data_IF_481945006628
#
_entry.id   IF_481945006628
#
_cell.length_a   1.000
_cell.length_b   1.000
_cell.length_c   1.000
_cell.angle_alpha   90.00
_cell.angle_beta   90.00
_cell.angle_gamma   90.00
#
_symmetry.space_group_name_H-M   'P 1'
#
loop_
_entity.id
_entity.type
_entity.pdbx_description
1 polymer ?
#
# COMPACT_ATOMS: atom_id res chain seq x y z
N UNK A 1 9.72 -19.88 -24.89
CA UNK A 1 10.75 -19.44 -23.91
C UNK A 1 11.04 -18.34 -24.21
N UNK A 2 10.79 -17.55 -23.00
CA UNK A 2 11.93 -16.21 -23.20
C UNK A 2 13.20 -16.38 -23.69
N UNK A 3 14.19 -15.80 -24.46
CA UNK A 3 15.33 -15.54 -25.12
C UNK A 3 15.85 -14.49 -24.08
N UNK A 4 16.90 -15.22 -22.80
CA UNK A 4 16.92 -14.17 -21.84
C UNK A 4 18.68 -13.52 -22.07
N UNK A 5 18.89 -14.21 -23.66
CA UNK A 5 20.46 -13.44 -23.81
C UNK A 5 19.77 -12.38 -25.20
N UNK A 6 19.05 -12.71 -26.03
CA UNK A 6 18.18 -11.94 -26.46
C UNK A 6 17.33 -10.48 -26.15
N UNK A 7 17.04 -10.71 -24.91
CA UNK A 7 16.18 -9.68 -24.09
C UNK A 7 17.55 -8.73 -23.46
N UNK A 8 18.75 -9.51 -22.96
CA UNK A 8 19.32 -8.63 -22.70
C UNK A 8 20.44 -7.81 -23.88
N UNK A 9 20.16 -8.34 -24.50
CA UNK A 9 21.03 -7.99 -26.36
C UNK A 9 19.79 -6.38 -26.33
N UNK A 10 18.47 -6.76 -26.50
CA UNK A 10 17.95 -5.98 -26.57
C UNK A 10 17.64 -4.48 -25.89
N UNK A 11 17.87 -4.72 -24.40
CA UNK A 11 17.91 -3.70 -23.45
C UNK A 11 19.07 -2.87 -24.00
N UNK A 12 20.69 -3.54 -23.82
CA UNK A 12 21.79 -2.81 -24.23
C UNK A 12 21.64 -1.77 -25.36
N UNK A 13 20.75 -2.94 -26.26
CA UNK A 13 21.08 -1.97 -27.73
C UNK A 13 20.21 -0.93 -27.37
N UNK A 14 18.71 -0.98 -26.92
CA UNK A 14 17.83 0.10 -26.70
C UNK A 14 18.38 1.07 -26.07
N UNK A 15 19.45 0.77 -24.82
CA UNK A 15 19.91 1.75 -24.19
C UNK A 15 20.85 2.83 -25.38
N UNK A 16 22.03 1.55 -25.65
CA UNK A 16 22.83 2.57 -26.53
C UNK A 16 22.39 3.21 -27.26
N UNK A 17 21.39 3.27 -28.22
CA UNK A 17 20.64 3.56 -28.85
C UNK A 17 20.55 4.83 -28.19
N UNK A 18 19.43 4.77 -27.26
CA UNK A 18 19.32 6.27 -26.43
C UNK A 18 20.53 7.57 -26.05
N UNK A 19 21.47 6.48 -25.73
CA UNK A 19 22.79 7.52 -25.30
C UNK A 19 22.83 8.18 -26.57
N UNK A 20 23.33 7.21 -27.72
CA UNK A 20 22.98 7.62 -29.37
C UNK A 20 22.31 8.88 -29.63
N UNK A 21 21.27 8.69 -29.23
CA UNK A 21 20.49 9.83 -29.81
C UNK A 21 20.04 11.01 -28.92
N UNK A 22 20.43 10.81 -27.30
CA UNK A 22 19.92 12.05 -26.70
C UNK A 22 21.28 12.76 -26.25
N UNK A 23 22.42 12.18 -26.51
CA UNK A 23 23.89 12.55 -26.09
C UNK A 23 24.62 12.89 -27.19
N UNK A 24 23.79 12.64 -28.60
CA UNK A 24 24.87 12.34 -29.53
C UNK A 24 26.15 14.17 -29.81
N UNK A 25 26.77 14.10 -30.65
CA UNK A 25 27.85 14.44 -31.10
C UNK A 25 27.92 14.86 -32.36
N UNK A 26 28.67 15.82 -32.99
CA UNK A 26 28.55 16.15 -34.33
C UNK A 26 30.23 15.63 -35.19
N UNK A 27 30.53 14.26 -34.16
CA UNK A 27 31.75 14.11 -34.87
C UNK A 27 31.72 12.29 -34.69
N UNK A 28 31.59 12.01 -35.75
CA UNK A 28 31.50 10.36 -36.39
C UNK A 28 32.62 9.46 -35.66
N UNK A 29 33.62 9.77 -35.30
CA UNK A 29 34.84 9.12 -35.13
C UNK A 29 34.86 9.39 -33.70
N UNK A 30 33.85 10.23 -32.89
CA UNK A 30 33.45 10.13 -31.33
C UNK A 30 32.61 9.21 -30.82
N UNK A 31 31.64 9.33 -31.61
CA UNK A 31 30.76 8.53 -31.88
C UNK A 31 30.80 7.32 -31.71
N UNK A 32 32.16 6.48 -33.11
CA UNK A 32 32.53 5.46 -33.29
C UNK A 32 33.28 4.52 -31.61
N UNK A 33 34.11 5.39 -31.22
CA UNK A 33 34.94 5.15 -29.93
C UNK A 33 34.03 4.73 -28.55
N UNK A 34 32.61 5.87 -28.71
CA UNK A 34 32.17 5.57 -27.92
C UNK A 34 31.48 4.48 -27.54
N UNK A 35 30.79 4.08 -28.78
CA UNK A 35 30.13 2.84 -29.03
C UNK A 35 30.54 1.73 -28.84
N UNK A 36 31.94 1.64 -29.28
CA UNK A 36 33.32 0.46 -29.21
C UNK A 36 33.13 0.59 -27.70
N UNK A 37 33.52 1.59 -26.40
CA UNK A 37 33.34 1.40 -25.03
C UNK A 37 32.06 0.59 -24.43
N UNK A 38 31.07 1.09 -24.99
CA UNK A 38 29.83 1.00 -24.49
C UNK A 38 29.40 -0.80 -24.69
N UNK A 39 29.97 -1.19 -25.73
CA UNK A 39 30.12 -2.28 -25.97
C UNK A 39 30.84 -3.37 -25.15
N UNK A 40 32.11 -2.51 -24.61
CA UNK A 40 33.27 -3.55 -23.85
C UNK A 40 32.24 -4.17 -22.79
N UNK A 41 32.07 -5.46 -22.11
CA UNK A 41 32.34 -6.33 -21.02
C UNK A 41 32.56 -5.28 -19.70
N UNK A 42 31.78 -5.19 -18.78
CA UNK A 42 31.74 -4.18 -17.28
C UNK A 42 32.20 -2.92 -17.64
N UNK A 43 31.79 -2.37 -18.74
CA UNK A 43 31.97 -0.52 -18.91
C UNK A 43 30.51 -0.74 -18.70
N UNK A 44 29.44 -0.81 -19.73
CA UNK A 44 27.90 -0.53 -19.57
C UNK A 44 27.14 -1.71 -18.84
N UNK A 45 27.36 -3.05 -19.57
CA UNK A 45 26.76 -4.36 -19.04
C UNK A 45 27.96 -5.37 -18.75
N UNK A 46 27.20 -6.02 -18.01
CA UNK A 46 27.92 -7.50 -17.65
C UNK A 46 27.49 -8.59 -18.72
N UNK A 47 27.55 -9.87 -18.97
CA UNK A 47 27.46 -10.59 -19.50
C UNK A 47 25.90 -11.44 -18.34
N UNK A 48 25.04 -11.94 -18.69
CA UNK A 48 23.88 -12.00 -17.72
C UNK A 48 24.47 -13.73 -17.18
N UNK A 49 24.90 -13.99 -15.94
CA UNK A 49 24.67 -14.73 -15.52
C UNK A 49 23.29 -15.84 -15.43
N UNK A 50 23.61 -17.07 -15.58
CA UNK A 50 22.24 -17.90 -16.15
C UNK A 50 22.41 -18.88 -14.75
N UNK A 51 21.66 -18.25 -13.50
CA UNK A 51 21.65 -19.86 -12.44
C UNK A 51 20.30 -20.37 -12.42
N UNK A 52 20.31 -21.68 -12.17
CA UNK A 52 19.43 -22.04 -11.95
C UNK A 52 18.51 -22.16 -10.65
N UNK A 53 17.69 -21.42 -10.52
CA UNK A 53 16.99 -21.18 -9.47
C UNK A 53 16.20 -22.18 -9.04
N UNK A 54 16.62 -22.97 -7.41
CA UNK A 54 15.68 -24.25 -6.87
C UNK A 54 14.20 -23.57 -6.93
N UNK A 55 13.28 -24.74 -6.89
CA UNK A 55 11.66 -24.43 -6.78
C UNK A 55 11.24 -24.56 -5.41
N UNK A 56 10.88 -23.94 -4.72
CA UNK A 56 10.13 -23.81 -3.40
C UNK A 56 9.54 -24.98 -3.25
N UNK A 57 9.66 -25.71 -2.13
CA UNK A 57 8.69 -26.73 -1.56
C UNK A 57 7.27 -26.18 -2.06
N UNK A 58 6.49 -26.64 -2.32
CA UNK A 58 5.30 -26.58 -2.68
C UNK A 58 4.22 -27.34 -1.20
N UNK A 59 2.79 -26.71 -0.86
CA UNK A 59 2.47 -27.12 0.65
C UNK A 59 1.58 -28.39 -0.17
N UNK A 60 1.20 -28.80 -1.36
CA UNK A 60 0.35 -29.46 -2.02
C UNK A 60 -1.68 -28.74 -1.49
N UNK A 61 -1.07 -27.66 -1.17
CA UNK A 61 -2.73 -26.98 -0.32
C UNK A 61 -2.80 -25.70 -1.72
N UNK A 62 -4.50 -25.38 -1.78
CA UNK A 62 -4.54 -23.96 -2.54
C UNK A 62 -5.32 -22.92 -0.90
N UNK A 63 -5.64 -22.04 -1.48
CA UNK A 63 -6.48 -21.26 -0.34
C UNK A 63 -8.24 -22.25 0.08
N UNK A 64 -8.84 -22.46 -0.98
CA UNK A 64 -9.72 -23.44 -1.38
C UNK A 64 -9.78 -24.74 -0.22
N UNK A 65 -8.18 -25.54 -0.04
CA UNK A 65 -8.30 -26.86 0.37
C UNK A 65 -7.78 -26.35 1.71
N UNK A 66 -7.45 -25.27 2.41
CA UNK A 66 -7.12 -24.73 4.07
C UNK A 66 -7.88 -25.42 4.74
N UNK A 67 -7.17 -25.75 5.68
CA UNK A 67 -8.48 -26.16 6.93
C UNK A 67 -8.23 -25.37 8.26
N UNK A 68 -9.09 -25.72 9.49
CA UNK A 68 -8.67 -25.15 10.60
C UNK A 68 -7.84 -25.63 11.38
N UNK A 69 -6.83 -26.57 10.75
CA UNK A 69 -5.65 -26.96 11.14
C UNK A 69 -4.68 -26.32 10.46
N UNK A 70 -4.86 -25.33 9.20
CA UNK A 70 -4.42 -24.56 8.89
C UNK A 70 -4.45 -22.98 9.32
N UNK A 71 -5.41 -22.72 9.81
CA UNK A 71 -5.53 -21.76 10.34
C UNK A 71 -6.64 -21.60 11.88
N UNK A 72 -5.46 -21.76 12.83
CA UNK A 72 -5.22 -22.06 14.31
C UNK A 72 -6.06 -20.75 14.72
N UNK A 73 -7.23 -20.87 15.80
CA UNK A 73 -7.76 -20.24 16.29
C UNK A 73 -8.94 -19.02 15.70
N UNK A 74 -9.23 -19.79 13.94
CA UNK A 74 -10.24 -19.24 13.41
C UNK A 74 -11.35 -20.32 13.42
N UNK A 75 -12.93 -19.83 13.95
CA UNK A 75 -14.17 -20.53 13.43
C UNK A 75 -14.26 -20.53 12.09
N UNK A 76 -14.93 -21.76 11.47
CA UNK A 76 -15.69 -22.30 9.96
C UNK A 76 -16.20 -20.90 9.30
N UNK A 77 -16.88 -20.19 9.70
CA UNK A 77 -17.16 -18.87 9.24
C UNK A 77 -15.91 -17.56 8.98
N UNK A 78 -14.97 -17.67 10.09
CA UNK A 78 -14.20 -16.94 9.67
C UNK A 78 -13.04 -17.20 8.73
N UNK A 79 -12.78 -18.79 8.72
CA UNK A 79 -12.27 -19.27 7.97
C UNK A 79 -12.88 -19.09 6.08
N UNK A 80 -14.19 -18.89 6.30
CA UNK A 80 -15.02 -18.88 5.14
C UNK A 80 -14.52 -17.41 4.73
N UNK A 81 -14.49 -16.88 5.71
CA UNK A 81 -14.73 -15.05 5.13
C UNK A 81 -13.25 -14.84 4.71
N UNK A 82 -12.04 -15.71 5.14
CA UNK A 82 -10.64 -15.61 4.74
C UNK A 82 -10.63 -15.68 3.46
N UNK A 83 -10.97 -16.60 3.54
CA UNK A 83 -10.84 -17.59 2.00
C UNK A 83 -11.23 -16.85 0.84
N UNK A 84 -12.79 -16.57 0.95
CA UNK A 84 -13.45 -15.60 0.45
C UNK A 84 -12.79 -13.78 -0.23
N UNK A 85 -12.41 -13.47 1.04
CA UNK A 85 -11.30 -11.84 0.97
C UNK A 85 -9.85 -12.29 -0.11
N UNK A 86 -9.61 -13.30 0.90
CA UNK A 86 -8.33 -13.42 -0.01
C UNK A 86 -8.22 -14.07 -2.01
N UNK A 87 -9.33 -14.56 -2.06
CA UNK A 87 -9.69 -14.67 -3.45
C UNK A 87 -10.18 -13.56 -4.48
N UNK A 88 -10.77 -12.48 -3.89
CA UNK A 88 -10.83 -11.07 -4.58
C UNK A 88 -10.01 -10.40 -5.06
N UNK A 89 -8.41 -10.81 -4.98
CA UNK A 89 -7.56 -10.47 -5.48
C UNK A 89 -5.61 -10.42 -4.82
N UNK A 90 -5.91 -10.73 -3.70
CA UNK A 90 -4.78 -11.14 -3.07
C UNK A 90 -4.13 -12.45 -3.30
N UNK A 91 -4.64 -13.26 -3.88
CA UNK A 91 -4.15 -14.64 -4.23
C UNK A 91 -5.26 -15.06 -5.22
N UNK A 92 -4.56 -15.67 -6.47
CA UNK A 92 -5.57 -16.72 -7.64
C UNK A 92 -5.63 -18.24 -6.47
N UNK A 93 -6.51 -19.20 -7.20
CA UNK A 93 -6.10 -20.50 -6.91
C UNK A 93 -5.08 -21.06 -6.98
N UNK A 94 -3.74 -20.94 -7.06
CA UNK A 94 -3.00 -21.40 -7.31
C UNK A 94 -2.33 -22.08 -5.92
N UNK A 95 -1.19 -23.33 -5.67
CA UNK A 95 -0.42 -23.88 -4.99
C UNK A 95 0.02 -22.99 -4.44
N UNK A 96 0.15 -22.92 -3.17
CA UNK A 96 0.73 -22.31 -1.83
C UNK A 96 2.14 -22.58 -1.57
N UNK A 97 2.97 -22.51 -1.33
CA UNK A 97 4.40 -22.78 -1.27
C UNK A 97 4.45 -23.07 0.39
N UNK A 98 4.71 -24.44 0.69
CA UNK A 98 5.42 -24.96 2.21
C UNK A 98 5.17 -23.79 3.34
N UNK A 99 6.32 -22.76 2.83
CA UNK A 99 6.52 -21.49 4.26
C UNK A 99 5.66 -20.25 3.68
N UNK A 100 4.57 -20.27 3.08
CA UNK A 100 3.20 -19.43 2.98
C UNK A 100 2.11 -20.27 4.33
N UNK A 101 2.21 -21.53 4.02
CA UNK A 101 1.18 -22.25 4.96
C UNK A 101 2.09 -22.75 6.67
N UNK A 102 3.59 -22.49 6.68
CA UNK A 102 3.94 -22.24 7.58
C UNK A 102 3.82 -20.94 8.61
N UNK A 103 3.95 -20.16 7.68
CA UNK A 103 4.09 -18.49 8.35
C UNK A 103 2.38 -18.06 8.91
N UNK A 104 1.66 -18.56 8.12
CA UNK A 104 0.36 -18.48 8.03
C UNK A 104 -0.32 -19.11 9.67
N UNK A 105 -0.06 -20.45 9.85
CA UNK A 105 0.03 -20.95 11.16
C UNK A 105 0.77 -20.38 12.14
N UNK A 106 2.00 -20.34 12.33
CA UNK A 106 2.74 -19.67 13.08
C UNK A 106 2.58 -18.40 13.86
N UNK A 107 2.09 -17.46 12.15
CA UNK A 107 1.56 -16.14 13.00
C UNK A 107 0.58 -16.10 13.73
N UNK A 108 -0.72 -16.91 13.32
CA UNK A 108 -1.96 -17.01 14.06
C UNK A 108 -1.92 -17.62 15.31
N UNK A 109 -0.70 -18.49 15.66
CA UNK A 109 -0.09 -18.81 17.00
C UNK A 109 0.50 -17.49 17.83
N UNK A 110 0.10 -16.52 17.22
CA UNK A 110 0.74 -15.42 17.96
C UNK A 110 2.85 -15.29 17.91
N UNK A 111 3.27 -16.01 17.01
CA UNK A 111 4.80 -16.20 16.75
C UNK A 111 5.43 -14.83 16.07
N UNK A 112 6.70 -14.26 16.31
CA UNK A 112 7.11 -13.77 15.75
C UNK A 112 8.21 -14.50 14.61
N UNK A 113 7.66 -14.10 13.06
CA UNK A 113 8.38 -15.08 12.60
C UNK A 113 9.08 -13.93 11.29
N UNK A 114 10.12 -14.73 10.57
CA UNK A 114 11.32 -14.44 9.58
C UNK A 114 11.12 -15.37 8.75
N UNK A 115 10.92 -14.95 7.66
CA UNK A 115 10.96 -16.11 6.21
C UNK A 115 12.14 -14.99 5.83
N UNK A 116 12.86 -15.96 5.30
CA UNK A 116 14.29 -16.46 5.03
C UNK A 116 14.17 -16.83 2.98
N UNK A 117 13.41 -16.10 2.11
CA UNK A 117 12.72 -16.52 0.92
C UNK A 117 13.73 -15.39 0.27
N UNK A 118 14.30 -15.60 -1.27
CA UNK A 118 14.58 -14.80 -2.02
C UNK A 118 13.43 -14.36 -3.10
N UNK A 119 13.63 -13.39 -3.80
CA UNK A 119 13.22 -12.81 -4.71
C UNK A 119 12.01 -13.79 -5.77
N UNK A 120 10.86 -13.44 -5.64
CA UNK A 120 9.49 -14.16 -6.38
C UNK A 120 9.23 -15.51 -5.98
N UNK A 121 9.59 -15.91 -4.50
CA UNK A 121 9.24 -16.62 -3.75
C UNK A 121 7.88 -16.70 -2.83
N UNK A 122 7.35 -15.49 -3.11
CA UNK A 122 5.62 -15.33 -2.58
C UNK A 122 5.95 -15.17 -1.29
N UNK A 123 6.91 -14.42 -0.97
CA UNK A 123 7.63 -13.44 0.45
C UNK A 123 6.32 -12.51 0.96
N UNK A 124 5.98 -11.56 -0.31
CA UNK A 124 4.54 -11.23 0.06
C UNK A 124 3.42 -11.45 0.32
N UNK A 125 2.89 -12.91 0.36
CA UNK A 125 1.97 -13.55 0.04
C UNK A 125 1.54 -14.09 1.57
N UNK A 126 3.73 -14.41 2.14
CA UNK A 126 3.76 -15.06 3.57
C UNK A 126 3.32 -14.21 4.86
N UNK A 127 3.42 -12.78 4.57
CA UNK A 127 3.31 -12.05 5.42
C UNK A 127 1.49 -11.32 4.75
N UNK A 128 1.05 -11.19 3.98
CA UNK A 128 -0.22 -10.83 4.14
C UNK A 128 -1.04 -12.12 4.47
N UNK A 129 -1.13 -12.97 4.01
CA UNK A 129 -2.21 -14.07 4.21
C UNK A 129 -2.57 -14.10 6.00
N UNK A 130 -1.76 -14.40 7.11
CA UNK A 130 -1.88 -13.75 8.32
C UNK A 130 -2.50 -12.65 8.49
N UNK A 131 -2.37 -11.63 8.12
CA UNK A 131 -2.95 -10.45 8.14
C UNK A 131 -3.96 -10.51 8.05
N UNK A 132 -4.35 -11.24 6.14
CA UNK A 132 -5.75 -11.10 5.81
C UNK A 132 -6.92 -11.75 6.81
N UNK A 133 -5.99 -12.83 7.23
CA UNK A 133 -6.60 -13.88 7.98
C UNK A 133 -7.43 -12.94 9.74
N UNK A 134 -6.57 -12.22 10.30
CA UNK A 134 -6.83 -11.43 11.79
C UNK A 134 -8.03 -10.41 10.96
N UNK A 135 -7.67 -9.59 9.68
CA UNK A 135 -8.61 -8.24 9.28
C UNK A 135 -10.19 -8.87 9.40
N UNK A 136 -10.02 -10.52 8.48
CA UNK A 136 -11.24 -10.97 8.02
C UNK A 136 -12.20 -11.52 9.46
N UNK A 137 -11.54 -12.06 10.62
CA UNK A 137 -11.91 -12.16 11.84
C UNK A 137 -12.50 -10.95 12.62
N UNK A 138 -11.71 -10.40 12.67
CA UNK A 138 -11.56 -8.67 13.25
C UNK A 138 -13.40 -8.21 12.91
N UNK A 139 -12.90 -7.61 11.43
CA UNK A 139 -14.07 -6.73 10.84
C UNK A 139 -15.10 -7.79 10.88
N UNK A 140 -15.46 -9.10 11.07
CA UNK A 140 -16.74 -9.78 11.44
C UNK A 140 -17.53 -9.03 12.36
N UNK A 141 -17.23 -8.88 13.76
CA UNK A 141 -17.75 -7.64 14.45
C UNK A 141 -17.73 -6.21 14.43
N UNK A 142 -17.82 -5.69 13.10
CA UNK A 142 -17.76 -4.48 12.71
C UNK A 142 -19.21 -3.91 12.40
N UNK A 143 -19.25 -3.54 13.03
CA UNK A 143 -20.83 -2.29 12.97
C UNK A 143 -21.35 -1.65 11.61
N UNK A 144 -22.68 -1.59 11.44
CA UNK A 144 -22.52 -1.24 9.94
C UNK A 144 -22.43 0.02 10.01
N UNK A 145 -21.82 1.14 9.37
CA UNK A 145 -21.49 2.36 9.05
C UNK A 145 -22.94 3.06 8.91
N UNK A 146 -22.42 4.72 9.30
CA UNK A 146 -23.79 5.64 9.27
C UNK A 146 -23.89 5.88 8.19
N UNK A 147 -24.99 6.66 7.47
CA UNK A 147 -25.17 7.18 6.39
C UNK A 147 -24.27 8.28 5.94
N UNK A 148 -23.03 7.82 4.36
CA UNK A 148 -22.26 8.98 4.53
C UNK A 148 -22.83 10.40 3.70
N UNK A 149 -21.96 11.42 3.72
CA UNK A 149 -22.44 12.48 3.56
C UNK A 149 -22.36 12.36 1.87
N UNK A 150 -23.27 12.77 0.80
CA UNK A 150 -23.65 12.57 -0.47
C UNK A 150 -21.99 12.94 -1.40
N UNK A 151 -21.53 14.44 -0.39
CA UNK A 151 -20.24 14.75 -1.19
C UNK A 151 -19.00 14.19 -0.93
N UNK A 152 -18.92 12.91 0.18
CA UNK A 152 -17.97 12.22 0.65
C UNK A 152 -16.53 11.96 -0.56
N UNK A 153 -17.05 11.31 -1.43
CA UNK A 153 -16.46 10.71 -2.74
C UNK A 153 -16.61 12.14 -4.29
N UNK A 154 -16.91 13.39 -3.49
CA UNK A 154 -16.70 14.30 -4.80
C UNK A 154 -16.77 15.64 -4.70
N UNK A 155 -16.39 16.18 -2.76
CA UNK A 155 -16.23 17.28 -2.62
C UNK A 155 -14.95 17.95 -3.22
N UNK A 156 -14.05 17.54 -3.57
CA UNK A 156 -12.79 18.24 -4.52
C UNK A 156 -13.17 18.70 -5.80
N UNK A 157 -14.37 18.25 -6.33
CA UNK A 157 -14.87 18.60 -7.44
C UNK A 157 -16.12 19.18 -7.66
N UNK A 158 -16.97 19.49 -6.62
CA UNK A 158 -18.12 20.33 -6.66
C UNK A 158 -18.12 21.56 -5.84
N UNK A 159 -18.02 22.19 -7.03
CA UNK A 159 -17.54 24.06 -7.33
C UNK A 159 -18.74 24.72 -6.61
N UNK A 160 -20.13 24.19 -6.38
CA UNK A 160 -21.21 24.87 -5.93
C UNK A 160 -21.24 24.62 -4.55
N UNK A 161 -20.84 23.97 -3.95
CA UNK A 161 -20.24 23.28 -2.57
C UNK A 161 -18.69 23.69 -1.71
N UNK A 162 -17.61 23.78 -2.84
CA UNK A 162 -16.57 24.88 -2.38
C UNK A 162 -17.04 26.67 -1.92
N UNK A 163 -17.67 26.75 -3.53
CA UNK A 163 -18.35 28.24 -3.38
C UNK A 163 -18.82 28.39 -1.64
N UNK A 164 -19.89 27.69 -1.76
CA UNK A 164 -20.83 28.37 -0.42
C UNK A 164 -19.92 28.34 0.91
N UNK A 165 -18.62 27.29 0.80
CA UNK A 165 -18.33 27.40 1.79
C UNK A 165 -16.87 28.74 2.03
N UNK A 166 -16.99 29.82 0.74
CA UNK A 166 -15.76 30.95 0.91
C UNK A 166 -16.85 32.06 0.97
N UNK A 167 -16.11 33.16 1.77
CA UNK A 167 -16.92 34.65 1.61
C UNK A 167 -16.52 35.57 0.86
N UNK A 168 -17.51 36.39 0.57
CA UNK A 168 -16.93 37.15 -0.24
C UNK A 168 -15.59 37.79 -0.50
N UNK A 169 -15.19 37.75 0.59
CA UNK A 169 -13.55 38.52 0.84
C UNK A 169 -12.80 37.21 0.56
N UNK A 170 -13.35 36.17 -0.39
CA UNK A 170 -12.09 35.00 -0.49
C UNK A 170 -11.90 33.93 0.62
N UNK A 171 -12.08 34.26 1.60
CA UNK A 171 -11.58 33.54 2.74
C UNK A 171 -12.54 32.24 3.15
N UNK A 172 -11.94 31.30 3.10
CA UNK A 172 -12.61 29.92 3.53
C UNK A 172 -13.36 30.24 4.73
N UNK A 173 -14.57 29.87 5.18
CA UNK A 173 -15.16 30.22 6.54
C UNK A 173 -15.51 28.86 7.30
N UNK A 174 -15.33 27.90 6.57
CA UNK A 174 -15.58 26.64 6.79
C UNK A 174 -14.88 25.67 6.06
N UNK A 175 -14.16 24.60 6.51
CA UNK A 175 -13.54 23.49 5.43
C UNK A 175 -14.36 22.92 4.74
N UNK A 176 -14.03 23.06 3.02
CA UNK A 176 -15.47 21.83 2.38
C UNK A 176 -14.72 20.70 2.47
N UNK A 177 -13.69 20.14 3.07
CA UNK A 177 -13.34 18.85 2.82
C UNK A 177 -14.37 17.42 3.56
N UNK A 178 -14.50 16.77 3.75
CA UNK A 178 -15.43 15.82 4.48
C UNK A 178 -14.17 14.42 4.48
N UNK A 179 -14.03 14.48 5.74
CA UNK A 179 -13.04 13.09 5.91
C UNK A 179 -13.78 11.78 5.74
N UNK A 180 -12.98 11.18 4.81
CA UNK A 180 -13.05 9.77 3.97
C UNK A 180 -14.26 8.72 4.88
N UNK A 181 -13.72 9.05 6.35
CA UNK A 181 -14.59 8.07 6.86
C UNK A 181 -15.57 8.34 8.22
N UNK A 182 -15.78 9.55 7.70
CA UNK A 182 -16.46 10.31 9.19
C UNK A 182 -17.78 9.64 9.82
N UNK A 183 -18.23 8.75 8.67
CA UNK A 183 -19.72 7.97 8.82
C UNK A 183 -19.23 6.89 9.03
N UNK A 184 -18.48 6.30 9.60
CA UNK A 184 -18.01 4.62 10.24
C UNK A 184 -18.18 4.93 11.61
N UNK A 185 -18.50 3.92 12.22
CA UNK A 185 -18.67 3.77 13.61
C UNK A 185 -17.56 3.15 14.92
N UNK A 186 -16.70 2.02 13.98
CA UNK A 186 -15.94 1.07 14.24
C UNK A 186 -14.83 2.27 14.71
N UNK A 187 -13.95 1.72 15.94
CA UNK A 187 -12.96 2.00 16.07
C UNK A 187 -11.65 1.91 15.20
N UNK A 188 -10.95 3.56 14.50
CA UNK A 188 -10.06 3.73 13.70
C UNK A 188 -9.24 3.56 14.45
N UNK A 189 -7.82 2.19 13.77
CA UNK A 189 -6.92 2.22 14.66
C UNK A 189 -5.81 1.26 13.03
N UNK A 190 -4.76 1.76 13.60
CA UNK A 190 -3.36 0.60 12.59
C UNK A 190 -3.28 -0.70 12.90
N UNK A 191 -4.27 -1.41 12.55
CA UNK A 191 -3.93 -3.04 12.85
C UNK A 191 -2.36 -3.63 12.54
N UNK A 192 -1.86 -3.04 11.21
CA UNK A 192 -0.56 -3.78 10.42
C UNK A 192 -0.05 -2.25 10.20
N UNK A 193 1.71 -1.89 10.19
CA UNK A 193 2.73 -1.58 9.98
C UNK A 193 3.30 -2.01 9.13
N UNK A 194 3.60 -2.11 7.60
CA UNK A 194 4.16 -2.05 6.80
C UNK A 194 5.30 -1.14 6.79
N UNK A 195 6.49 -1.73 6.81
CA UNK A 195 8.09 -0.71 6.78
C UNK A 195 8.39 -1.57 5.43
N UNK A 196 8.92 -0.47 4.13
CA UNK A 196 9.62 -0.66 2.97
C UNK A 196 11.05 0.19 3.43
N UNK A 197 12.28 -0.02 3.15
CA UNK A 197 13.53 0.33 2.84
C UNK A 197 13.21 1.66 1.94
N UNK A 198 12.26 1.45 0.58
CA UNK A 198 12.45 2.48 -0.58
C UNK A 198 10.80 2.96 -0.80
N UNK A 199 10.85 3.89 -1.26
CA UNK A 199 9.39 4.16 -1.90
C UNK A 199 8.83 3.55 -3.16
N UNK A 200 9.97 2.85 -4.18
CA UNK A 200 9.64 2.10 -5.44
C UNK A 200 9.11 0.88 -4.96
N UNK A 201 8.91 -0.28 -3.77
CA UNK A 201 8.52 -0.76 -3.52
C UNK A 201 7.85 -1.15 -2.70
N UNK A 202 6.81 0.36 -2.21
CA UNK A 202 5.69 0.89 -1.62
C UNK A 202 4.57 1.08 -2.59
N UNK A 203 4.87 1.30 -3.89
CA UNK A 203 4.08 1.51 -5.01
C UNK A 203 3.77 0.15 -5.71
N UNK A 204 4.49 -0.50 -5.44
CA UNK A 204 4.57 -1.95 -6.14
C UNK A 204 3.28 -2.62 -5.14
N UNK A 205 3.51 -2.68 -4.19
CA UNK A 205 2.88 -3.06 -3.00
C UNK A 205 1.37 -2.88 -2.84
N UNK A 206 1.38 -1.38 -3.03
CA UNK A 206 -0.20 -0.89 -3.47
C UNK A 206 -0.88 -0.85 -4.23
N UNK A 207 -0.25 -1.21 -5.09
CA UNK A 207 -0.93 -2.42 -6.15
C UNK A 207 -1.64 -3.39 -5.86
N UNK A 208 -1.03 -3.96 -5.18
CA UNK A 208 -1.64 -5.20 -4.75
C UNK A 208 -2.25 -5.19 -3.76
N UNK A 209 -2.40 -4.44 -3.08
CA UNK A 209 -3.72 -4.27 -1.96
C UNK A 209 -4.94 -3.30 -2.80
N UNK A 210 -4.43 -2.45 -3.73
CA UNK A 210 -5.77 -2.07 -4.59
C UNK A 210 -6.42 -3.20 -5.17
N UNK A 211 -5.66 -4.45 -5.48
CA UNK A 211 -6.23 -5.74 -6.20
C UNK A 211 -6.76 -6.07 -4.97
N UNK A 212 -6.12 -6.39 -4.04
CA UNK A 212 -6.88 -7.41 -2.97
C UNK A 212 -8.05 -6.95 -2.15
N UNK A 213 -7.89 -5.40 -2.04
CA UNK A 213 -9.20 -4.47 -1.12
C UNK A 213 -9.98 -3.45 -1.61
N UNK A 214 -9.62 -3.35 -3.45
CA UNK A 214 -10.50 -2.83 -4.05
C UNK A 214 -10.86 -2.68 -5.32
N UNK A 215 -10.23 -4.15 -5.70
CA UNK A 215 -10.86 -4.86 -6.78
C UNK A 215 -12.57 -4.86 -7.11
N UNK A 216 -13.15 -5.21 -7.98
CA UNK A 216 -15.01 -5.03 -7.87
C UNK A 216 -15.72 -5.61 -7.21
N UNK A 217 -14.36 -7.34 -7.21
CA UNK A 217 -14.86 -8.37 -5.83
C UNK A 217 -14.74 -8.11 -5.01
N UNK A 218 -13.80 -7.30 -4.10
CA UNK A 218 -13.60 -6.78 -3.15
C UNK A 218 -14.81 -5.73 -2.68
N UNK A 219 -14.94 -5.30 -3.70
CA UNK A 219 -15.88 -4.21 -3.12
C UNK A 219 -17.47 -4.49 -2.44
N UNK A 220 -17.74 -5.52 -3.96
CA UNK A 220 -19.03 -6.57 -3.66
C UNK A 220 -18.69 -7.50 -1.97
N UNK A 221 -17.76 -7.82 -1.88
CA UNK A 221 -17.74 -8.71 -1.21
C UNK A 221 -17.67 -8.14 0.64
N UNK A 222 -17.15 -6.45 0.18
CA UNK A 222 -17.04 -5.68 1.66
C UNK A 222 -18.81 -4.98 1.87
N UNK A 223 -19.66 -4.94 0.27
CA UNK A 223 -21.02 -4.78 0.51
C UNK A 223 -21.31 -5.90 0.86
N UNK A 224 -21.66 -7.15 0.54
CA UNK A 224 -22.46 -8.04 1.25
C UNK A 224 -21.93 -8.96 2.44
N UNK A 225 -20.68 -8.67 2.92
CA UNK A 225 -20.18 -9.64 4.04
C UNK A 225 -19.52 -8.93 4.91
N UNK A 226 -19.94 -7.33 4.74
CA UNK A 226 -19.14 -6.43 6.06
C UNK A 226 -20.03 -5.29 5.87
N UNK A 227 -21.52 -5.31 5.41
CA UNK A 227 -22.62 -4.22 5.61
C UNK A 227 -21.95 -3.30 5.13
N UNK A 228 -21.40 -2.98 3.85
CA UNK A 228 -20.55 -1.83 3.80
C UNK A 228 -19.50 -1.03 3.84
N UNK A 229 -18.58 -1.67 4.98
CA UNK A 229 -17.69 -1.36 5.82
C UNK A 229 -16.41 -1.95 4.46
N UNK A 230 -15.69 -1.18 4.94
CA UNK A 230 -13.98 -1.41 3.91
C UNK A 230 -12.77 -1.83 5.13
N UNK A 231 -12.03 -2.46 4.61
CA UNK A 231 -10.58 -2.43 5.03
C UNK A 231 -9.83 -1.38 4.55
N UNK A 232 -9.17 0.07 4.95
CA UNK A 232 -8.53 0.58 4.56
C UNK A 232 -7.14 0.62 4.68
N UNK A 233 -6.60 0.93 3.98
CA UNK A 233 -5.02 0.82 3.35
C UNK A 233 -4.37 2.18 3.27
N UNK A 234 -3.57 2.71 3.88
CA UNK A 234 -2.58 4.07 3.36
C UNK A 234 -1.65 4.16 3.56
N UNK A 235 -0.85 4.74 2.07
CA UNK A 235 0.66 5.04 2.36
C UNK A 235 0.72 6.52 2.87
N UNK A 236 1.85 6.16 3.75
CA UNK A 236 2.16 7.47 4.50
C UNK A 236 3.72 7.79 4.05
N UNK A 237 4.04 8.60 3.26
CA UNK A 237 5.44 8.71 2.99
C UNK A 237 5.29 10.47 2.80
N UNK A 238 6.84 10.56 1.33
CA UNK A 238 6.76 12.42 1.07
C UNK A 238 5.62 12.55 0.24
N UNK A 239 5.12 11.46 -0.05
CA UNK A 239 3.94 11.58 -1.63
C UNK A 239 2.58 11.86 -1.18
N UNK A 240 2.27 11.38 0.14
CA UNK A 240 0.95 11.48 0.79
C UNK A 240 0.40 13.09 1.05
N UNK A 241 -0.70 13.59 -0.04
CA UNK A 241 -1.20 14.83 0.10
C UNK A 241 -2.06 14.93 2.00
N UNK A 242 -2.09 15.94 2.20
CA UNK A 242 -0.72 17.31 2.43
C UNK A 242 -0.49 17.28 3.83
N UNK A 243 0.76 17.45 4.32
CA UNK A 243 1.30 17.67 4.93
C UNK A 243 1.07 19.17 6.03
N UNK A 244 0.65 18.61 7.60
CA UNK A 244 0.56 19.64 8.50
C UNK A 244 -0.62 19.42 9.10
N UNK A 245 -1.28 20.88 9.64
CA UNK A 245 -2.94 20.34 9.52
C UNK A 245 -3.39 21.78 8.66
N UNK A 246 -4.81 20.90 8.49
CA UNK A 246 -6.00 21.10 8.10
C UNK A 246 -6.23 22.79 8.17
N UNK A 247 -6.48 23.28 9.93
CA UNK A 247 -6.45 24.71 10.68
C UNK A 247 -4.81 25.33 11.06
N UNK A 248 -5.00 26.75 11.01
CA UNK A 248 -4.15 27.47 11.33
C UNK A 248 -3.72 26.99 12.85
N UNK A 249 -2.68 27.67 13.36
CA UNK A 249 -2.66 28.01 14.99
C UNK A 249 -4.09 28.90 15.66
N UNK A 250 -4.60 29.62 14.59
CA UNK A 250 -5.77 30.45 15.29
C UNK A 250 -6.99 29.69 15.16
N UNK A 251 -7.32 28.82 14.80
CA UNK A 251 -7.98 27.84 14.28
C UNK A 251 -8.52 28.08 13.25
N UNK A 252 -8.79 28.84 12.61
CA UNK A 252 -9.12 29.37 11.09
C UNK A 252 -8.55 27.96 10.12
N UNK A 253 -9.45 27.45 8.99
CA UNK A 253 -9.22 26.83 8.21
C UNK A 253 -7.77 27.59 7.50
N UNK A 254 -6.85 26.27 6.85
CA UNK A 254 -5.70 26.95 5.98
C UNK A 254 -6.33 26.77 4.43
N UNK A 255 -6.42 27.69 3.64
CA UNK A 255 -7.14 27.91 2.36
C UNK A 255 -5.91 27.20 1.54
N UNK A 256 -4.54 27.68 1.71
CA UNK A 256 -3.55 27.51 0.38
C UNK A 256 -3.30 25.87 1.18
N UNK A 257 -3.23 25.19 2.47
CA UNK A 257 -3.06 23.92 2.28
C UNK A 257 -4.54 23.16 1.67
N UNK A 258 -5.62 23.61 1.62
CA UNK A 258 -7.10 22.64 1.20
C UNK A 258 -7.06 22.94 0.11
N UNK A 259 -6.62 24.02 -0.60
CA UNK A 259 -6.88 24.07 -2.36
C UNK A 259 -5.83 23.10 -2.70
N UNK A 260 -4.35 22.93 -2.25
CA UNK A 260 -3.63 22.29 -2.34
C UNK A 260 -3.74 20.75 -2.44
N UNK A 261 -4.84 20.37 -1.32
CA UNK A 261 -4.92 19.26 -1.31
C UNK A 261 -6.45 18.94 -2.12
N UNK A 262 -7.46 19.73 -2.96
CA UNK A 262 -8.03 20.09 -3.75
C UNK A 262 -7.31 19.99 -4.95
N UNK A 263 -6.25 20.47 -5.68
CA UNK A 263 -5.80 20.22 -6.49
C UNK A 263 -4.86 18.83 -6.75
N UNK A 264 -4.65 18.01 -5.45
CA UNK A 264 -3.99 16.93 -5.58
C UNK A 264 -4.71 15.76 -5.97
N UNK A 265 -6.35 15.66 -5.12
CA UNK A 265 -6.96 15.12 -5.27
C UNK A 265 -7.93 15.45 -6.41
N UNK A 266 -8.29 16.42 -7.36
CA UNK A 266 -7.86 16.33 -8.78
C UNK A 266 -7.66 16.16 -9.90
N UNK A 267 -6.48 15.56 -9.79
CA UNK A 267 -5.57 15.27 -10.88
C UNK A 267 -5.15 13.89 -10.47
N UNK A 268 -5.45 12.98 -9.08
CA UNK A 268 -5.54 11.43 -8.65
C UNK A 268 -7.06 11.00 -9.44
N UNK A 269 -8.38 12.01 -9.04
CA UNK A 269 -9.34 11.55 -9.75
C UNK A 269 -9.54 11.23 -11.24
N UNK A 270 -8.62 12.55 -11.90
CA UNK A 270 -8.44 12.21 -13.27
C UNK A 270 -7.55 11.53 -14.08
N UNK A 271 -6.64 11.25 -13.18
CA UNK A 271 -5.57 9.93 -13.47
C UNK A 271 -6.21 8.53 -13.75
N UNK A 272 -7.22 8.21 -12.34
CA UNK A 272 -8.07 7.16 -12.34
C UNK A 272 -8.72 6.91 -13.50
N UNK A 273 -9.63 7.66 -13.75
CA UNK A 273 -10.61 7.77 -15.34
C UNK A 273 -10.01 7.61 -15.85
N UNK A 274 -9.15 7.87 -16.15
CA UNK A 274 -8.20 8.22 -17.83
C UNK A 274 -7.46 6.42 -17.50
N UNK A 275 -7.13 6.10 -16.18
CA UNK A 275 -6.25 4.64 -16.66
C UNK A 275 -7.56 3.65 -17.38
N UNK A 276 -9.14 4.03 -16.31
CA UNK A 276 -10.34 3.44 -16.59
C UNK A 276 -10.70 3.36 -17.78
N UNK A 277 -10.60 4.36 -18.72
CA UNK A 277 -10.74 4.56 -20.29
C UNK A 277 -10.12 3.80 -20.81
N UNK A 278 -8.66 4.26 -20.67
CA UNK A 278 -7.36 2.88 -20.93
C UNK A 278 -7.58 1.51 -21.45
N UNK A 279 -7.86 1.20 -20.21
CA UNK A 279 -8.17 -0.24 -19.31
C UNK A 279 -9.36 -0.76 -20.76
N UNK A 280 -10.63 0.28 -20.32
CA UNK A 280 -12.03 -0.07 -21.40
C UNK A 280 -11.56 -0.46 -22.41
N UNK A 281 -10.10 0.58 -23.33
CA UNK A 281 -9.91 0.71 -24.64
C UNK A 281 -8.88 -0.97 -25.08
N UNK A 282 -8.46 -1.13 -24.05
CA UNK A 282 -7.08 -2.13 -24.24
C UNK A 282 -7.21 -3.53 -24.01
N UNK A 283 -8.13 -3.76 -23.28
CA UNK A 283 -8.27 -4.83 -22.48
C UNK A 283 -7.44 -5.16 -21.11
N UNK A 284 -6.91 -4.28 -20.86
CA UNK A 284 -5.69 -3.94 -19.80
C UNK A 284 -6.70 -4.26 -18.41
N UNK A 285 -6.84 -4.91 -17.83
CA UNK A 285 -7.56 -4.37 -16.62
C UNK A 285 -6.94 -4.11 -15.55
N UNK A 286 -5.56 -5.09 -15.55
CA UNK A 286 -4.74 -4.47 -14.19
C UNK A 286 -4.20 -2.99 -14.17
N UNK A 287 -4.44 -2.29 -15.48
CA UNK A 287 -3.78 -1.17 -15.62
C UNK A 287 -4.51 -0.02 -14.26
N UNK A 288 -5.63 -0.50 -14.21
CA UNK A 288 -6.24 0.34 -13.22
C UNK A 288 -5.68 0.09 -12.37
N UNK A 289 -5.13 -0.22 -11.29
CA UNK A 289 -4.50 -0.60 -9.82
C UNK A 289 -3.39 0.26 -10.08
N UNK A 290 -3.02 0.90 -10.82
CA UNK A 290 -1.89 1.66 -10.41
C UNK A 290 -1.78 2.74 -9.76
N UNK A 291 -3.11 3.15 -10.11
CA UNK A 291 -4.15 4.74 -9.86
C UNK A 291 -5.06 4.20 -8.58
N UNK A 292 -5.33 5.19 -7.52
CA UNK A 292 -5.97 5.03 -6.61
C UNK A 292 -7.24 5.19 -7.02
N UNK A 293 -8.55 4.69 -6.53
CA UNK A 293 -10.28 4.94 -6.57
C UNK A 293 -9.94 5.79 -5.42
N UNK A 294 -10.98 7.07 -5.79
CA UNK A 294 -10.93 7.67 -4.54
C UNK A 294 -11.78 7.57 -3.79
N UNK A 295 -13.24 6.71 -4.30
CA UNK A 295 -14.02 6.25 -3.71
C UNK A 295 -13.65 4.76 -2.89
N UNK A 296 -12.69 4.32 -3.15
CA UNK A 296 -12.04 3.17 -2.45
C UNK A 296 -11.30 3.14 -0.77
N UNK A 297 -10.90 1.69 -1.26
CA UNK A 297 -10.32 1.26 0.15
C UNK A 297 -9.26 2.21 0.56
N UNK A 298 -8.08 2.98 -0.24
CA UNK A 298 -7.27 3.70 -0.23
C UNK A 298 -7.21 4.57 0.61
N UNK A 299 -6.79 5.31 1.47
CA UNK A 299 -6.84 6.98 2.16
C UNK A 299 -5.89 7.75 1.38
N UNK A 300 -6.96 8.75 1.30
CA UNK A 300 -6.48 9.68 0.15
C UNK A 300 -6.15 10.93 0.44
N UNK A 301 -5.41 11.00 1.95
CA UNK A 301 -4.44 12.39 2.84
C UNK A 301 -4.15 11.68 3.60
N UNK A 302 -3.33 12.49 3.96
CA UNK A 302 -2.39 12.22 6.08
C UNK A 302 -3.57 12.70 6.65
N UNK A 303 -4.59 13.71 6.19
CA UNK A 303 -5.26 14.50 6.99
C UNK A 303 -6.48 13.61 7.69
N UNK A 304 -7.03 12.65 6.66
CA UNK A 304 -8.19 11.60 6.36
C UNK A 304 -7.05 10.45 7.22
N UNK A 305 -6.14 10.12 7.32
CA UNK A 305 -5.17 8.90 8.13
C UNK A 305 -5.20 9.90 9.40
N UNK A 306 -5.06 11.08 9.85
CA UNK A 306 -4.43 11.44 11.18
C UNK A 306 -6.38 11.63 12.18
N UNK A 307 -7.06 11.85 11.17
CA UNK A 307 -8.59 12.03 11.29
C UNK A 307 -8.95 10.27 11.46
N UNK A 308 -8.69 9.19 10.79
CA UNK A 308 -9.70 7.65 11.44
C UNK A 308 -8.01 6.99 10.42
N UNK A 309 -7.11 6.30 11.52
CA UNK A 309 -6.01 5.81 11.18
C UNK A 309 -6.80 4.43 10.07
N UNK A 310 -5.93 4.32 9.37
CA UNK A 310 -5.94 3.00 8.77
C UNK A 310 -5.56 2.06 8.98
N UNK A 311 -6.47 0.38 8.89
CA UNK A 311 -6.65 -0.81 8.94
C UNK A 311 -4.99 -1.24 8.73
N UNK A 312 -4.14 -0.61 7.81
CA UNK A 312 -2.82 -1.40 7.13
C UNK A 312 -2.51 0.14 6.85
N UNK A 313 -1.14 0.55 7.60
CA UNK A 313 -0.53 1.63 7.56
C UNK A 313 1.11 1.35 6.52
N UNK A 314 1.20 1.79 5.53
CA UNK A 314 2.47 1.69 4.73
C UNK A 314 3.40 2.49 5.04
N UNK A 315 4.64 2.77 5.06
CA UNK A 315 5.20 3.85 5.44
C UNK A 315 7.00 3.20 5.47
N UNK A 316 7.84 4.38 5.20
CA UNK A 316 9.41 3.80 5.36
C UNK A 316 9.72 4.24 7.22
N UNK A 317 11.40 3.71 7.14
CA UNK A 317 11.67 4.49 8.49
C UNK A 317 11.64 5.64 8.25
N UNK A 318 12.06 6.48 7.66
CA UNK A 318 12.37 8.10 8.36
C UNK A 318 11.43 8.72 8.40
N UNK A 319 10.43 8.35 7.66
CA UNK A 319 8.57 8.58 7.94
C UNK A 319 8.45 8.44 9.16
N UNK A 320 8.38 6.86 9.51
CA UNK A 320 8.14 6.89 10.63
C UNK A 320 8.89 7.35 12.02
N UNK A 321 10.09 8.04 11.74
CA UNK A 321 10.86 8.55 12.68
C UNK A 321 9.97 10.12 12.72
N UNK A 322 10.05 10.72 11.71
CA UNK A 322 9.70 11.97 11.80
C UNK A 322 7.76 12.00 12.28
N UNK A 323 7.27 10.61 12.14
CA UNK A 323 5.66 10.47 12.37
C UNK A 323 5.70 10.76 14.10
N UNK A 324 6.35 9.62 14.82
CA UNK A 324 6.25 9.56 16.13
C UNK A 324 7.24 10.69 16.86
N UNK A 325 7.73 11.60 16.25
CA UNK A 325 8.17 13.57 17.15
C UNK A 325 7.01 14.17 16.23
N UNK A 326 6.29 14.52 15.70
CA UNK A 326 4.94 14.89 15.71
C UNK A 326 3.74 15.01 16.08
N UNK A 327 3.53 16.32 16.44
CA UNK A 327 2.20 16.19 17.28
C UNK A 327 1.37 15.82 16.29
N UNK A 328 0.88 16.43 14.91
CA UNK A 328 -0.29 16.42 13.96
C UNK A 328 -0.12 15.22 13.69
N UNK A 329 0.46 13.71 14.00
CA UNK A 329 0.66 12.58 13.56
C UNK A 329 0.09 11.43 15.29
N UNK A 330 -0.19 12.05 16.04
CA UNK A 330 0.00 11.47 17.48
C UNK A 330 -1.32 10.60 17.83
N UNK A 331 -2.59 11.28 16.77
CA UNK A 331 -3.68 10.86 16.68
C UNK A 331 -4.12 9.80 16.60
N UNK A 332 -3.00 9.02 15.53
CA UNK A 332 -2.68 7.96 14.63
C UNK A 332 -2.03 7.09 15.69
N UNK A 333 -1.34 7.37 16.65
CA UNK A 333 -0.75 6.17 17.48
C UNK A 333 -1.39 6.35 18.84
N UNK A 334 -2.06 7.16 19.19
CA UNK A 334 -3.06 7.43 20.80
C UNK A 334 -4.28 6.29 19.86
N UNK A 335 -4.90 7.06 19.07
CA UNK A 335 -6.14 5.84 19.03
C UNK A 335 -6.07 4.28 18.52
N UNK A 336 -4.52 4.11 17.85
CA UNK A 336 -3.76 2.62 17.80
C UNK A 336 -3.58 1.98 19.15
N UNK A 337 -2.79 2.69 20.29
CA UNK A 337 -3.10 2.58 21.89
C UNK A 337 -4.29 2.33 22.39
N UNK A 338 -5.33 3.02 21.81
CA UNK A 338 -6.52 2.62 22.85
C UNK A 338 -7.46 1.77 22.35
N UNK A 339 -7.16 1.68 20.78
CA UNK A 339 -7.56 -0.31 20.69
C UNK A 339 -6.88 -1.41 20.92
N UNK A 340 -5.90 -0.93 20.40
CA UNK A 340 -4.94 -2.52 21.72
C UNK A 340 -5.05 -2.75 23.40
N UNK A 341 -5.89 -1.20 23.83
CA UNK A 341 -6.49 -1.52 25.32
C UNK A 341 -7.62 -1.80 25.16
N UNK A 342 -7.95 -2.62 24.70
CA UNK A 342 -9.33 -2.87 24.32
C UNK A 342 -9.74 -4.47 24.08
N UNK A 343 -8.52 -5.45 24.40
CA UNK A 343 -8.80 -6.78 24.93
C UNK A 343 -7.32 -7.10 24.45
N UNK A 344 -6.98 -8.56 24.57
CA UNK A 344 -6.33 -9.71 24.30
C UNK A 344 -6.67 -10.40 23.17
N UNK A 345 -7.48 -10.31 22.31
CA UNK A 345 -7.88 -10.89 20.92
C UNK A 345 -6.68 -9.36 19.56
N UNK A 346 -6.81 -8.13 20.53
CA UNK A 346 -5.93 -7.10 19.61
C UNK A 346 -4.86 -7.19 18.98
N UNK A 347 -4.32 -7.82 18.45
CA UNK A 347 -3.02 -8.06 17.45
C UNK A 347 -2.29 -6.91 16.52
N UNK A 348 -1.51 -6.15 17.08
CA UNK A 348 -0.74 -4.96 16.28
C UNK A 348 0.37 -5.81 15.52
N UNK A 349 0.00 -5.94 13.94
CA UNK A 349 1.13 -6.34 13.20
C UNK A 349 2.16 -5.68 12.51
N UNK A 350 3.40 -5.87 13.13
CA UNK A 350 4.69 -5.04 12.89
C UNK A 350 5.45 -6.18 11.57
N UNK A 351 5.14 -5.76 10.73
CA UNK A 351 6.11 -6.32 9.07
C UNK A 351 6.67 -5.14 8.45
N UNK A 352 8.03 -5.57 8.64
CA UNK A 352 9.28 -5.41 8.12
C UNK A 352 9.96 -5.95 7.16
N UNK A 353 9.69 -5.23 5.95
CA UNK A 353 10.14 -5.78 4.23
C UNK A 353 12.14 -5.81 4.31
N UNK A 354 12.70 -6.91 3.36
CA UNK A 354 14.06 -6.42 3.26
C UNK A 354 14.43 -6.14 4.42
N UNK A 355 14.40 -7.20 5.62
CA UNK A 355 14.98 -7.06 7.00
C UNK A 355 16.66 -7.01 6.95
N UNK A 356 17.31 -7.55 5.74
CA UNK A 356 18.84 -8.42 5.59
C UNK A 356 18.56 -6.75 5.18
N UNK A 357 18.39 -5.65 4.73
CA UNK A 357 19.12 -4.26 4.65
C UNK A 357 19.68 -3.28 5.48
N UNK A 358 19.13 -3.58 6.80
CA UNK A 358 19.75 -3.06 8.31
C UNK A 358 20.26 -3.47 8.98
N UNK A 359 21.51 -3.37 8.61
CA UNK A 359 22.57 -3.79 8.93
C UNK A 359 23.75 -2.59 9.53
N UNK A 360 24.59 -3.25 10.59
CA UNK A 360 25.71 -2.41 10.81
C UNK A 360 24.59 -0.90 11.60
N UNK A 361 25.19 0.55 11.25
CA UNK A 361 24.29 1.87 11.75
C UNK A 361 23.35 1.89 11.90
N UNK A 362 22.98 1.42 10.74
CA UNK A 362 21.09 1.39 9.89
C UNK A 362 20.45 1.08 11.27
N UNK A 363 20.80 -0.79 10.96
CA UNK A 363 20.08 -1.54 11.76
C UNK A 363 20.38 -1.58 13.03
N UNK A 364 20.68 -0.47 13.52
CA UNK A 364 20.90 -0.26 15.26
C UNK A 364 19.58 1.32 15.08
N UNK A 365 19.89 2.08 14.42
CA UNK A 365 18.83 3.22 13.78
C UNK A 365 17.55 2.62 14.12
N UNK A 366 17.24 1.43 12.66
CA UNK A 366 16.01 0.85 13.29
C UNK A 366 15.15 0.35 14.08
N UNK A 367 16.59 -0.29 15.13
CA UNK A 367 16.22 -1.59 16.15
C UNK A 367 15.55 -0.12 17.35
N UNK A 368 16.50 0.78 17.50
CA UNK A 368 15.81 1.86 18.41
C UNK A 368 14.47 2.95 18.26
N UNK A 369 14.52 2.82 17.00
CA UNK A 369 12.83 3.37 16.30
C UNK A 369 12.01 2.55 16.45
N UNK A 370 12.00 1.20 16.08
CA UNK A 370 10.91 0.27 16.77
C UNK A 370 10.83 0.18 18.07
N UNK A 371 11.57 0.28 18.90
CA UNK A 371 11.91 0.19 20.39
C UNK A 371 10.84 1.12 20.86
N UNK A 372 11.20 2.63 20.29
CA UNK A 372 10.27 3.66 20.82
C UNK A 372 9.05 3.43 19.89
N UNK A 373 8.56 3.10 19.07
CA UNK A 373 7.21 2.80 18.90
C UNK A 373 6.51 1.64 19.31
N UNK A 374 7.01 0.71 19.66
CA UNK A 374 6.92 -0.26 20.66
C UNK A 374 6.78 0.40 21.92
N UNK A 375 6.88 0.87 22.50
CA UNK A 375 7.48 1.40 24.09
C UNK A 375 6.27 2.46 24.07
N UNK A 376 6.11 3.12 23.60
CA UNK A 376 4.55 4.35 23.31
C UNK A 376 3.13 3.37 23.42
#
# INVERSE_FOLDING_TARGET
MKDPIGAFDTIRDNFILYIKTAFGTRFPSIEAEREALLRKPRVMCQEPWIEPLPVYQKSGKTISTLTDEDLPGLNELEITYFKSLVSCGLFKDYELHAHQVEMLKKTLDCNNCIVTAGTGSGKTESFLLPLFAYLSRESSKWEAPGTPDPRVNSWWNDTQWQNSCISENNRIQQTYRIPQRSHEKREAAVRALIIYPMNALVEDQLTRLRKALDSDDARKWFQNDRQGNKIYFGRYNSSTPVPGHEFTKHGNPDKNRIEKLTKSLKGMDSAAKDAEKHAQKTGKDDAIFYFPRLDGSEMRSRWDMQDSPPDILITNFSMLSIMLMRETDEAIFEKTRQWLAGGEDRVFHLIIDELHLYRGTAGAEVAYLLRLLLLR
#
